data_IF_900961943837
#
_entry.id   IF_900961943837
#
_cell.length_a   1.000
_cell.length_b   1.000
_cell.length_c   1.000
_cell.angle_alpha   90.00
_cell.angle_beta   90.00
_cell.angle_gamma   90.00
#
_symmetry.space_group_name_H-M   'P 1'
#
loop_
_entity.id
_entity.type
_entity.pdbx_description
1 polymer ?
#
# COMPACT_ATOMS: atom_id res chain seq x y z
N UNK A 1 -6.61 31.37 17.63
CA UNK A 1 -6.92 31.21 16.30
C UNK A 1 -6.73 32.54 15.37
N UNK A 2 -6.91 33.81 15.65
CA UNK A 2 -6.82 35.00 14.91
C UNK A 2 -5.50 34.99 14.72
N UNK A 3 -4.46 34.80 15.46
CA UNK A 3 -2.76 34.95 15.47
C UNK A 3 -2.07 34.02 14.52
N UNK A 4 -2.82 32.65 14.52
CA UNK A 4 -2.65 31.50 13.21
C UNK A 4 -2.91 32.22 12.09
N UNK A 5 -4.64 32.67 12.22
CA UNK A 5 -4.61 33.05 10.75
C UNK A 5 -3.81 34.59 10.13
N UNK A 6 -3.17 35.08 10.99
CA UNK A 6 -2.33 36.47 10.43
C UNK A 6 -0.97 35.63 10.46
N UNK A 7 -0.50 34.99 10.56
CA UNK A 7 1.04 34.20 10.71
C UNK A 7 0.88 33.19 9.63
N UNK A 8 0.13 32.52 9.18
CA UNK A 8 -0.35 31.58 8.08
C UNK A 8 -0.54 32.12 7.23
N UNK A 9 -1.68 33.40 7.06
CA UNK A 9 -2.32 34.00 5.95
C UNK A 9 -0.95 34.78 5.52
N UNK A 10 -0.05 35.57 6.09
CA UNK A 10 1.22 36.20 5.69
C UNK A 10 2.21 35.72 4.79
N UNK A 11 2.21 34.26 5.67
CA UNK A 11 3.49 33.37 4.58
C UNK A 11 2.62 31.86 3.60
N UNK A 12 1.10 31.78 3.63
CA UNK A 12 0.86 31.19 2.62
C UNK A 12 1.42 31.39 0.58
N UNK A 13 1.44 32.37 0.37
CA UNK A 13 2.04 32.47 -0.92
C UNK A 13 3.61 32.23 -1.10
N UNK A 14 4.48 31.89 0.39
CA UNK A 14 5.92 31.84 0.41
C UNK A 14 6.06 30.72 0.69
N UNK A 15 5.20 29.37 1.29
CA UNK A 15 4.72 28.51 1.84
C UNK A 15 4.57 27.82 0.21
N UNK A 16 4.99 28.21 -0.64
CA UNK A 16 5.81 26.89 -1.54
C UNK A 16 6.56 25.92 -1.03
N UNK A 17 6.15 25.03 0.18
CA UNK A 17 6.42 23.92 0.49
C UNK A 17 7.82 22.97 -0.25
N UNK A 18 8.92 23.17 -0.56
CA UNK A 18 9.84 22.89 -1.65
C UNK A 18 9.84 21.48 -1.90
N UNK A 19 9.38 20.91 -0.98
CA UNK A 19 8.95 19.34 -0.56
C UNK A 19 7.86 18.89 -1.32
N UNK A 20 6.62 19.87 -1.79
CA UNK A 20 5.71 19.62 -2.63
C UNK A 20 5.94 19.09 -4.32
N UNK A 21 6.78 19.24 -4.64
CA UNK A 21 7.36 18.81 -5.67
C UNK A 21 7.89 17.37 -5.40
N UNK A 22 7.37 16.08 -6.27
CA UNK A 22 7.96 14.85 -6.13
C UNK A 22 9.00 14.75 -6.97
N UNK A 23 9.97 14.15 -6.00
CA UNK A 23 11.49 13.71 -6.55
C UNK A 23 11.18 12.88 -7.10
N UNK A 24 12.02 13.04 -8.41
CA UNK A 24 11.83 12.08 -9.66
C UNK A 24 13.08 11.32 -9.55
N UNK A 25 12.29 10.16 -9.02
CA UNK A 25 13.57 9.18 -8.70
C UNK A 25 12.66 7.90 -8.84
N UNK A 26 13.42 6.46 -9.14
CA UNK A 26 13.25 5.71 -9.61
C UNK A 26 11.81 4.74 -8.71
N UNK A 27 11.60 4.79 -7.32
CA UNK A 27 10.90 4.44 -6.25
C UNK A 27 9.30 5.43 -7.04
N UNK A 28 9.46 7.01 -6.61
CA UNK A 28 8.72 7.87 -6.31
C UNK A 28 7.44 8.22 -8.02
N UNK A 29 8.31 7.94 -8.72
CA UNK A 29 7.64 8.19 -10.43
C UNK A 29 6.71 6.85 -10.38
N UNK A 30 6.37 6.12 -9.84
CA UNK A 30 5.12 4.98 -9.63
C UNK A 30 3.54 5.69 -9.49
N UNK A 31 3.87 6.78 -8.83
CA UNK A 31 2.62 7.04 -8.30
C UNK A 31 2.27 8.63 -9.12
N UNK A 32 1.51 9.16 -9.06
CA UNK A 32 0.83 10.42 -8.73
C UNK A 32 0.99 11.54 -8.27
N UNK A 33 0.90 12.88 -8.28
CA UNK A 33 1.32 14.01 -7.42
C UNK A 33 0.25 13.72 -6.32
N UNK A 34 0.52 13.69 -5.35
CA UNK A 34 -0.56 13.64 -4.10
C UNK A 34 -1.29 12.66 -3.69
N UNK A 35 -0.86 11.43 -4.70
CA UNK A 35 -1.31 10.22 -4.45
C UNK A 35 -1.08 9.39 -3.32
N UNK A 36 -1.35 8.50 -2.90
CA UNK A 36 -1.45 7.31 -2.11
C UNK A 36 -0.35 6.31 -2.29
N UNK A 37 0.02 5.84 -1.11
CA UNK A 37 0.79 4.74 -1.50
C UNK A 37 0.03 2.95 -1.28
N UNK A 38 0.41 2.17 -1.39
CA UNK A 38 0.12 0.74 -1.30
C UNK A 38 -0.67 0.92 0.15
N UNK A 39 0.12 1.01 1.28
CA UNK A 39 -0.16 1.01 2.53
C UNK A 39 -1.49 1.37 3.31
N UNK A 40 -1.58 2.70 2.17
CA UNK A 40 -3.09 3.51 2.87
C UNK A 40 -4.11 2.67 1.99
N UNK A 41 -4.08 1.88 0.76
CA UNK A 41 -5.11 0.89 -0.34
C UNK A 41 -5.10 -0.57 0.55
N UNK A 42 -4.12 -1.14 0.93
CA UNK A 42 -3.97 -2.06 2.07
C UNK A 42 -5.06 -1.98 2.93
N UNK A 43 -5.14 -0.81 3.35
CA UNK A 43 -6.03 -0.35 5.14
C UNK A 43 -7.05 0.31 4.61
N UNK A 44 -7.88 0.16 3.18
CA UNK A 44 -8.88 0.90 2.75
C UNK A 44 -9.74 -0.49 2.43
N UNK A 45 -8.88 -1.48 2.01
CA UNK A 45 -9.37 -3.05 1.80
C UNK A 45 -9.42 -3.75 2.90
N UNK A 46 -9.00 -3.45 3.67
CA UNK A 46 -8.87 -4.42 5.01
C UNK A 46 -9.75 -3.82 5.75
N UNK A 47 -10.31 -2.59 5.54
CA UNK A 47 -11.73 -1.80 6.40
C UNK A 47 -12.85 -1.80 5.48
N UNK A 48 -12.63 -2.88 4.49
CA UNK A 48 -13.76 -2.90 3.36
C UNK A 48 -14.28 -4.55 3.96
N UNK A 49 -13.26 -5.49 3.99
CA UNK A 49 -13.05 -6.81 4.56
C UNK A 49 -13.81 -7.11 5.97
N UNK A 50 -13.17 -5.78 6.99
CA UNK A 50 -13.92 -6.02 8.38
C UNK A 50 -15.74 -5.74 7.97
N UNK A 51 -15.91 -4.47 7.48
CA UNK A 51 -17.51 -4.32 7.03
C UNK A 51 -18.30 -5.39 6.90
N UNK A 52 -17.96 -6.05 5.78
CA UNK A 52 -18.90 -7.23 4.98
C UNK A 52 -18.52 -8.29 5.90
N UNK A 53 -17.60 -8.23 6.78
CA UNK A 53 -17.46 -9.67 7.24
C UNK A 53 -18.09 -8.92 9.40
N UNK A 54 -18.83 -8.28 9.08
CA UNK A 54 -19.22 -7.97 10.30
C UNK A 54 -17.97 -7.75 11.64
N UNK A 55 -17.01 -6.99 11.04
CA UNK A 55 -16.11 -6.74 12.55
C UNK A 55 -15.18 -8.01 12.24
N UNK A 56 -14.86 -8.81 11.80
CA UNK A 56 -14.65 -10.09 11.86
C UNK A 56 -13.20 -10.03 10.63
N UNK A 57 -12.06 -10.72 11.02
CA UNK A 57 -10.78 -11.09 10.41
C UNK A 57 -10.99 -12.25 9.24
N UNK A 58 -11.68 -12.41 8.21
CA UNK A 58 -11.82 -13.05 7.23
C UNK A 58 -10.56 -13.17 6.15
N UNK A 59 -9.22 -14.00 6.45
CA UNK A 59 -8.21 -13.57 5.67
C UNK A 59 -8.20 -13.86 4.03
N UNK A 60 -9.37 -15.11 3.70
CA UNK A 60 -9.68 -15.57 2.32
C UNK A 60 -10.29 -14.20 1.85
N UNK A 61 -11.26 -13.56 2.25
CA UNK A 61 -11.77 -12.35 1.84
C UNK A 61 -11.05 -10.99 1.60
N UNK A 62 -10.33 -10.97 2.75
CA UNK A 62 -9.47 -10.14 2.24
C UNK A 62 -8.03 -10.40 1.43
N UNK A 63 -7.94 -11.34 1.38
CA UNK A 63 -6.73 -11.63 0.00
C UNK A 63 -7.88 -11.52 -1.57
N UNK A 64 -8.56 -11.96 -1.62
CA UNK A 64 -9.17 -11.77 -2.70
C UNK A 64 -9.83 -9.97 -3.12
N UNK A 65 -9.87 -9.68 -2.06
CA UNK A 65 -9.88 -8.32 -2.10
C UNK A 65 -8.16 -7.26 -2.81
N UNK A 66 -7.88 -8.06 -2.25
CA UNK A 66 -6.10 -7.68 -2.40
C UNK A 66 -6.07 -8.02 -4.06
N UNK A 67 -5.93 -8.82 -4.26
CA UNK A 67 -5.55 -9.40 -5.72
C UNK A 67 -6.48 -8.98 -6.77
N UNK A 68 -8.13 -8.71 -6.38
CA UNK A 68 -8.73 -7.64 -7.29
C UNK A 68 -7.84 -6.48 -7.53
N UNK A 69 -7.74 -5.53 -6.02
CA UNK A 69 -7.15 -4.43 -5.96
C UNK A 69 -5.76 -4.44 -6.84
N UNK A 70 -5.23 -5.76 -7.03
CA UNK A 70 -3.96 -5.54 -8.15
C UNK A 70 -4.33 -5.17 -9.54
N UNK A 71 -5.57 -5.89 -9.93
CA UNK A 71 -5.88 -5.99 -11.18
C UNK A 71 -6.19 -4.34 -11.76
N UNK A 72 -7.27 -4.20 -10.73
CA UNK A 72 -8.16 -2.75 -10.62
C UNK A 72 -8.27 -1.40 -10.22
N UNK A 73 -7.40 -1.62 -9.15
CA UNK A 73 -6.86 -0.10 -8.36
C UNK A 73 -8.44 0.08 -7.53
N UNK A 74 -8.78 1.64 -7.01
CA UNK A 74 -9.90 1.88 -6.70
C UNK A 74 -10.21 2.77 -8.01
N UNK A 75 -11.15 2.63 -9.07
CA UNK A 75 -11.75 2.71 -10.03
C UNK A 75 -12.31 4.02 -9.84
N UNK A 76 -12.92 4.34 -8.87
CA UNK A 76 -13.63 5.22 -8.00
C UNK A 76 -13.22 6.57 -7.95
N UNK A 77 -12.11 6.36 -7.58
CA UNK A 77 -10.95 7.37 -7.00
C UNK A 77 -9.61 7.74 -8.22
N UNK A 78 -9.93 7.30 -9.14
CA UNK A 78 -8.87 7.21 -10.64
C UNK A 78 -8.02 6.46 -10.52
N UNK A 79 -7.68 5.29 -9.19
CA UNK A 79 -6.70 4.36 -9.80
C UNK A 79 -7.03 3.25 -10.15
N UNK A 80 -6.65 3.17 -11.48
CA UNK A 80 -6.76 2.21 -11.94
C UNK A 80 -5.66 0.55 -12.04
N UNK A 81 -4.97 0.27 -10.87
CA UNK A 81 -4.24 -0.82 -10.40
C UNK A 81 -3.32 -0.73 -9.63
N UNK A 82 -3.24 -1.45 -8.65
CA UNK A 82 -2.54 -1.79 -7.11
C UNK A 82 -1.14 -1.59 -7.58
N UNK A 83 -0.48 -0.74 -7.50
CA UNK A 83 1.02 -0.13 -7.46
C UNK A 83 2.01 -0.21 -6.26
N UNK A 84 3.12 -0.19 -6.34
CA UNK A 84 4.36 0.10 -5.32
C UNK A 84 4.51 -1.34 -4.83
N UNK A 85 3.36 -2.32 -5.06
CA UNK A 85 3.92 -3.52 -4.16
C UNK A 85 5.42 -4.06 -4.37
N UNK A 86 6.18 -4.25 -3.26
CA UNK A 86 6.83 -4.97 -2.96
C UNK A 86 7.34 -6.45 -3.77
N UNK A 87 8.90 -6.89 -3.33
CA UNK A 87 8.71 -7.86 -4.05
C UNK A 87 8.50 -9.11 -3.78
N UNK A 88 8.24 -9.12 -2.19
CA UNK A 88 7.60 -10.42 -1.36
C UNK A 88 6.02 -10.76 -1.54
N UNK A 89 5.24 -9.22 -1.70
CA UNK A 89 3.90 -9.09 -1.35
C UNK A 89 3.35 -9.36 -3.20
N UNK A 90 4.52 -9.46 -3.88
CA UNK A 90 4.13 -9.55 -5.24
C UNK A 90 3.89 -11.07 -5.29
N UNK A 91 4.89 -11.33 -4.97
CA UNK A 91 5.36 -13.28 -4.93
C UNK A 91 4.12 -13.94 -3.92
N UNK A 92 3.58 -13.61 -2.89
CA UNK A 92 2.58 -13.61 -2.24
C UNK A 92 1.18 -13.73 -2.76
N UNK A 93 0.88 -12.41 -3.68
CA UNK A 93 -0.23 -12.15 -3.96
C UNK A 93 -0.67 -13.03 -5.37
N UNK A 94 0.73 -13.04 -6.48
CA UNK A 94 0.75 -13.63 -7.49
C UNK A 94 0.67 -15.68 -7.36
N UNK A 95 0.92 -16.33 -5.45
CA UNK A 95 0.57 -17.41 -5.95
C UNK A 95 -0.58 -18.45 -6.10
N UNK A 96 -0.71 -18.74 -6.54
CA UNK A 96 -2.26 -20.11 -6.97
C UNK A 96 -3.11 -20.39 -6.40
N UNK A 97 -2.43 -20.12 -5.03
CA UNK A 97 -3.29 -21.07 -3.79
C UNK A 97 -3.50 -19.49 -2.70
N UNK A 98 -3.04 -18.35 -2.89
CA UNK A 98 -3.33 -17.15 -2.18
C UNK A 98 -4.76 -16.85 -2.02
N UNK A 99 -6.15 -17.24 -2.94
CA UNK A 99 -7.10 -16.46 -2.81
C UNK A 99 -7.61 -17.90 -1.58
N UNK A 100 -6.84 -19.01 -1.72
CA UNK A 100 -7.69 -20.34 -0.91
C UNK A 100 -6.69 -20.52 0.86
N UNK A 101 -5.64 -20.29 0.79
CA UNK A 101 -4.89 -20.50 1.84
C UNK A 101 -3.89 -19.40 1.91
N UNK A 102 -4.09 -18.03 2.13
CA UNK A 102 -3.59 -16.53 2.01
C UNK A 102 -2.66 -16.61 3.48
N UNK A 103 -2.79 -17.40 4.43
CA UNK A 103 -1.81 -17.41 5.76
C UNK A 103 -0.79 -18.31 5.56
N UNK A 104 -0.62 -19.75 4.68
CA UNK A 104 0.01 -20.42 4.57
C UNK A 104 1.02 -20.19 3.36
N UNK A 105 0.27 -19.28 2.30
CA UNK A 105 1.35 -18.38 1.17
C UNK A 105 1.87 -17.96 2.19
N UNK A 106 1.50 -16.61 3.03
CA UNK A 106 2.19 -15.65 3.32
C UNK A 106 2.88 -16.30 4.52
N UNK A 107 2.73 -17.15 4.94
CA UNK A 107 4.40 -17.68 6.03
C UNK A 107 5.34 -18.17 5.14
N UNK A 108 5.08 -19.33 4.04
CA UNK A 108 6.25 -19.62 3.32
C UNK A 108 6.77 -18.46 2.61
N UNK A 109 6.69 -17.49 2.19
CA UNK A 109 7.25 -16.47 1.64
C UNK A 109 7.91 -15.49 3.03
N UNK A 110 7.73 -15.59 3.53
CA UNK A 110 8.23 -14.90 5.46
C UNK A 110 9.18 -15.60 5.44
N UNK A 111 9.13 -17.00 5.49
CA UNK A 111 10.30 -18.07 5.78
C UNK A 111 11.58 -17.82 5.00
N UNK A 112 11.03 -17.90 3.42
CA UNK A 112 12.33 -17.68 3.01
C UNK A 112 13.13 -16.36 2.72
N UNK A 113 12.23 -15.68 2.45
CA UNK A 113 12.95 -13.72 3.15
C UNK A 113 13.78 -13.91 3.91
N UNK A 114 12.87 -14.26 5.43
CA UNK A 114 14.13 -14.85 6.80
C UNK A 114 15.11 -15.49 6.40
N UNK A 115 15.19 -16.72 5.63
CA UNK A 115 15.98 -17.76 5.43
C UNK A 115 16.71 -16.89 4.39
N UNK A 116 17.24 -15.87 2.98
CA UNK A 116 17.41 -15.06 2.18
C UNK A 116 18.47 -14.57 3.19
N UNK A 117 17.35 -13.40 3.85
CA UNK A 117 18.40 -12.45 4.50
C UNK A 117 19.14 -12.84 6.10
N UNK A 118 18.81 -13.95 6.52
CA UNK A 118 19.99 -14.57 7.40
C UNK A 118 21.02 -15.49 6.30
N UNK A 119 20.84 -16.15 5.55
CA UNK A 119 22.01 -16.88 5.07
C UNK A 119 22.99 -16.25 4.10
N UNK A 120 22.56 -15.07 3.78
CA UNK A 120 23.45 -14.21 2.61
C UNK A 120 24.22 -13.21 3.56
N UNK A 121 23.52 -12.92 4.47
CA UNK A 121 24.83 -12.04 5.28
C UNK A 121 25.23 -12.81 6.34
N UNK A 122 25.60 -14.17 6.35
CA UNK A 122 26.57 -14.71 6.98
C UNK A 122 27.59 -15.35 6.30
N UNK A 123 28.05 -15.49 5.07
CA UNK A 123 28.67 -15.64 3.92
C UNK A 123 29.57 -13.90 3.56
#
# INVERSE_FOLDING_TARGET
>A
MEESRKVYGAVCSKLELVHKKMIDDSHRRKWELNDWTEESDHMILLLQSLVENNGEIVPIDFAKRLMDWTEHGFPELGDERGIGLCHVCKNVISHPQFSEEPLKVSAFYSSIDLFIHNFLLTI
#
